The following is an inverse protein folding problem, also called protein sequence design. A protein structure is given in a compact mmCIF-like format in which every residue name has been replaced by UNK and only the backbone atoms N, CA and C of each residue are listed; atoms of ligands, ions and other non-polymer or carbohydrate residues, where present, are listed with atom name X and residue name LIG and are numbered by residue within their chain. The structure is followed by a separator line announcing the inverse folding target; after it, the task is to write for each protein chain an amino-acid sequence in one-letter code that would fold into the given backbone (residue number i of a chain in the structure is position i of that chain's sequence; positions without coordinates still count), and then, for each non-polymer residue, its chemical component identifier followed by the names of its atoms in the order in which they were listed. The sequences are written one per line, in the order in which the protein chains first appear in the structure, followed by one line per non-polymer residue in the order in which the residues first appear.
data_IF_429284218125
#
_entry.id   IF_429284218125
#
_cell.length_a   1.000
_cell.length_b   1.000
_cell.length_c   1.000
_cell.angle_alpha   90.00
_cell.angle_beta   90.00
_cell.angle_gamma   90.00
#
_symmetry.space_group_name_H-M   'P 1'
#
loop_
_entity.id
_entity.type
_entity.pdbx_description
1 polymer ?
#
# COMPACT_ATOMS: atom_id res chain seq x y z
N UNK A 1 36.65 -32.93 29.82
CA UNK A 1 37.07 -33.28 28.22
C UNK A 1 36.22 -32.97 27.58
N UNK A 2 36.62 -31.54 26.64
CA UNK A 2 35.50 -31.24 25.63
C UNK A 2 35.72 -31.74 24.41
N UNK A 3 34.88 -32.23 23.78
CA UNK A 3 35.38 -32.18 22.13
C UNK A 3 35.19 -31.40 21.01
N UNK A 4 36.23 -31.31 20.40
CA UNK A 4 36.50 -29.98 19.34
C UNK A 4 35.38 -30.42 18.38
N UNK A 5 34.94 -29.42 17.88
CA UNK A 5 34.27 -28.90 16.51
C UNK A 5 34.90 -29.63 15.20
N UNK A 6 35.98 -29.78 15.35
CA UNK A 6 36.71 -30.49 13.98
C UNK A 6 36.54 -32.54 14.41
N UNK A 7 36.54 -32.36 15.54
CA UNK A 7 36.25 -34.09 16.12
C UNK A 7 34.92 -34.47 15.98
N UNK A 8 34.41 -33.49 16.15
CA UNK A 8 32.68 -33.94 16.06
C UNK A 8 32.28 -34.12 14.55
N UNK A 9 32.83 -33.08 13.69
CA UNK A 9 32.86 -33.44 12.22
C UNK A 9 32.97 -34.58 11.86
N UNK A 10 33.91 -34.94 12.03
CA UNK A 10 34.90 -36.14 12.04
C UNK A 10 34.18 -37.86 12.22
N UNK A 11 33.60 -37.47 13.34
CA UNK A 11 33.18 -38.58 13.58
C UNK A 11 31.55 -38.76 13.03
N UNK A 12 30.71 -37.93 13.16
CA UNK A 12 29.60 -37.87 12.09
C UNK A 12 29.59 -38.20 10.54
N UNK A 13 30.37 -37.80 10.09
CA UNK A 13 31.42 -38.47 8.40
C UNK A 13 31.68 -40.33 8.47
N UNK A 14 32.01 -40.86 9.77
CA UNK A 14 32.18 -41.86 9.95
C UNK A 14 31.25 -43.10 10.02
N UNK A 15 30.01 -42.33 11.13
CA UNK A 15 28.81 -42.90 10.85
C UNK A 15 27.71 -42.99 9.57
N UNK A 16 28.27 -41.79 9.09
CA UNK A 16 26.99 -41.71 8.06
C UNK A 16 27.07 -42.63 6.41
N UNK A 17 28.29 -43.43 6.62
CA UNK A 17 28.34 -44.64 5.33
C UNK A 17 27.97 -46.01 5.29
N UNK A 18 27.35 -46.35 6.69
CA UNK A 18 26.66 -47.51 6.20
C UNK A 18 25.64 -47.93 6.50
N UNK A 19 24.65 -46.65 6.94
CA UNK A 19 23.29 -46.63 6.58
C UNK A 19 22.27 -45.88 5.33
N UNK A 20 23.19 -45.71 4.24
CA UNK A 20 22.58 -44.59 3.16
C UNK A 20 22.07 -45.49 1.87
N UNK A 21 22.59 -46.64 1.87
CA UNK A 21 22.23 -47.71 0.43
C UNK A 21 20.67 -47.97 0.70
N UNK A 22 20.15 -48.09 1.84
CA UNK A 22 18.41 -48.63 1.84
C UNK A 22 17.29 -47.78 1.82
N UNK A 23 17.44 -46.30 2.06
CA UNK A 23 17.15 -44.95 1.48
C UNK A 23 16.94 -44.38 0.22
N UNK A 24 17.46 -44.71 -0.80
CA UNK A 24 17.88 -43.74 -1.99
C UNK A 24 16.57 -43.69 -3.04
N UNK A 25 15.83 -44.86 -2.65
CA UNK A 25 14.63 -44.39 -3.55
C UNK A 25 13.70 -43.42 -3.44
N UNK A 26 13.25 -43.10 -2.08
CA UNK A 26 12.84 -41.94 -1.06
C UNK A 26 13.08 -40.54 -1.17
N UNK A 27 14.73 -40.29 -1.73
CA UNK A 27 15.32 -38.85 -1.65
C UNK A 27 15.16 -38.84 -3.37
N UNK A 28 15.22 -39.56 -3.83
CA UNK A 28 14.86 -39.12 -5.25
C UNK A 28 13.73 -39.00 -5.54
N UNK A 29 12.44 -39.42 -5.05
CA UNK A 29 11.22 -38.87 -5.07
C UNK A 29 10.99 -37.72 -4.03
N UNK A 30 11.82 -37.15 -2.86
CA UNK A 30 11.99 -36.21 -2.54
C UNK A 30 12.30 -34.79 -3.42
N UNK A 31 13.12 -35.38 -4.21
CA UNK A 31 14.01 -34.56 -5.13
C UNK A 31 13.33 -34.15 -6.31
N UNK A 32 12.49 -35.21 -6.90
CA UNK A 32 11.87 -34.78 -8.15
C UNK A 32 10.50 -33.57 -7.73
N UNK A 33 10.08 -33.92 -6.62
CA UNK A 33 9.07 -32.87 -5.82
C UNK A 33 9.11 -31.29 -5.96
N UNK A 34 10.93 -31.40 -5.83
CA UNK A 34 11.79 -29.93 -5.40
C UNK A 34 11.51 -29.54 -7.21
N UNK A 35 10.57 -29.95 -8.26
CA UNK A 35 10.72 -29.57 -9.56
C UNK A 35 10.52 -28.38 -9.68
N UNK A 36 11.44 -27.13 -9.60
CA UNK A 36 11.43 -25.73 -10.08
C UNK A 36 10.66 -25.13 -10.10
N UNK A 37 9.93 -25.13 -8.69
CA UNK A 37 8.29 -24.24 -8.99
C UNK A 37 9.29 -23.38 -9.85
N UNK A 38 8.77 -22.01 -11.15
CA UNK A 38 9.22 -21.25 -11.50
C UNK A 38 9.55 -19.86 -10.83
N UNK A 39 10.23 -18.94 -11.26
CA UNK A 39 10.66 -18.10 -10.07
C UNK A 39 9.71 -17.17 -10.14
N UNK A 40 8.66 -16.74 -9.00
CA UNK A 40 7.69 -15.78 -9.24
C UNK A 40 7.85 -14.55 -9.98
N UNK A 41 8.82 -13.87 -10.41
CA UNK A 41 8.99 -13.02 -11.25
C UNK A 41 9.36 -12.74 -12.80
N UNK A 42 9.52 -14.40 -12.96
CA UNK A 42 10.07 -15.12 -14.43
C UNK A 42 8.28 -14.35 -15.61
N UNK A 43 8.59 -13.31 -16.73
CA UNK A 43 7.75 -12.99 -16.92
C UNK A 43 7.08 -11.77 -16.79
N UNK A 44 7.39 -11.00 -15.86
CA UNK A 44 6.42 -9.55 -14.79
C UNK A 44 7.30 -8.46 -15.71
N UNK A 45 6.24 -7.66 -16.16
CA UNK A 45 6.32 -6.44 -16.26
C UNK A 45 6.69 -5.77 -14.75
N UNK A 46 7.34 -4.67 -14.92
CA UNK A 46 7.82 -3.87 -13.65
C UNK A 46 7.55 -2.35 -13.83
N UNK A 47 6.30 -1.49 -12.71
CA UNK A 47 5.93 -0.59 -13.10
C UNK A 47 6.05 0.67 -11.40
N UNK A 48 6.78 1.76 -11.52
CA UNK A 48 7.05 2.27 -9.99
C UNK A 48 5.71 2.97 -9.95
N UNK A 49 5.73 2.88 -8.50
CA UNK A 49 4.47 3.64 -7.70
C UNK A 49 4.58 4.20 -5.91
N UNK A 50 4.08 4.79 -5.53
CA UNK A 50 4.12 5.57 -4.36
C UNK A 50 2.95 4.42 -3.50
N UNK A 51 3.63 4.62 -2.14
CA UNK A 51 2.93 3.68 -1.22
C UNK A 51 1.96 4.42 -0.73
N UNK A 52 0.29 3.99 -0.94
CA UNK A 52 -1.04 4.80 -0.28
C UNK A 52 -0.83 5.39 0.99
N UNK A 53 -0.03 4.60 2.11
CA UNK A 53 -0.61 4.75 3.10
C UNK A 53 -0.27 5.91 3.89
N UNK A 54 0.84 6.55 3.70
CA UNK A 54 0.95 8.01 4.47
C UNK A 54 2.04 9.06 3.68
N UNK A 55 1.99 10.07 3.98
CA UNK A 55 2.68 11.19 3.50
C UNK A 55 4.49 10.88 2.93
N UNK A 56 4.89 10.12 3.77
CA UNK A 56 6.53 9.42 3.55
C UNK A 56 6.99 8.90 2.00
N UNK A 57 5.54 8.88 1.42
CA UNK A 57 5.92 9.00 -0.21
C UNK A 57 6.78 7.59 -0.45
N UNK A 58 6.91 6.50 0.21
CA UNK A 58 7.84 5.68 -0.31
C UNK A 58 7.59 5.13 -1.92
N UNK A 59 8.29 5.03 -2.91
CA UNK A 59 8.54 4.46 -3.68
C UNK A 59 8.33 2.68 -3.80
N UNK A 60 7.59 2.35 -4.89
CA UNK A 60 7.19 0.58 -4.47
C UNK A 60 7.65 0.38 -6.15
N UNK A 61 7.83 -0.87 -6.18
CA UNK A 61 8.01 -1.26 -7.40
C UNK A 61 6.76 -2.75 -7.56
N UNK A 62 5.99 -2.54 -8.91
CA UNK A 62 5.24 -3.59 -8.85
C UNK A 62 5.17 -4.44 -10.10
N UNK A 63 5.06 -5.95 -9.73
CA UNK A 63 5.64 -6.73 -10.92
C UNK A 63 4.46 -7.16 -11.00
N UNK A 64 4.55 -6.91 -12.26
CA UNK A 64 2.70 -7.07 -13.03
C UNK A 64 2.55 -8.51 -14.32
N UNK A 65 1.98 -9.30 -13.91
CA UNK A 65 2.11 -10.52 -15.20
C UNK A 65 0.70 -10.73 -15.41
N UNK A 66 0.49 -10.66 -17.14
CA UNK A 66 -1.06 -10.38 -17.55
C UNK A 66 -2.05 -9.67 -16.73
N UNK A 67 -1.73 -8.49 -16.53
CA UNK A 67 -2.45 -7.76 -15.84
C UNK A 67 -2.74 -7.94 -14.63
N UNK A 68 -2.41 -8.88 -13.91
CA UNK A 68 -2.19 -9.68 -12.16
C UNK A 68 -1.23 -9.25 -11.49
N UNK A 69 -1.35 -8.51 -10.60
CA UNK A 69 0.03 -7.67 -9.66
C UNK A 69 0.30 -9.31 -9.05
N UNK A 70 1.67 -9.74 -9.29
CA UNK A 70 2.40 -10.74 -9.17
C UNK A 70 3.11 -10.97 -7.21
N UNK A 71 3.52 -9.29 -7.34
CA UNK A 71 4.74 -9.06 -6.52
C UNK A 71 4.53 -7.65 -5.90
N UNK A 72 5.07 -7.46 -5.18
CA UNK A 72 5.48 -5.77 -4.88
C UNK A 72 6.24 -5.68 -3.92
N UNK A 73 7.02 -4.57 -4.13
CA UNK A 73 8.15 -4.82 -2.70
C UNK A 73 8.94 -2.99 -2.61
N UNK A 74 9.58 -2.61 -2.25
CA UNK A 74 9.86 -1.24 -1.98
C UNK A 74 11.12 -0.77 -3.17
N UNK A 75 11.36 0.04 -3.88
CA UNK A 75 11.97 0.62 -4.78
C UNK A 75 13.21 0.71 -4.73
N UNK A 76 14.82 0.32 -4.68
CA UNK A 76 15.49 0.73 -4.15
C UNK A 76 16.28 1.77 -4.59
N UNK A 77 15.59 2.67 -6.13
CA UNK A 77 16.25 3.91 -6.79
C UNK A 77 15.34 4.77 -6.08
N UNK A 78 14.57 4.70 -5.45
CA UNK A 78 13.93 5.53 -4.68
C UNK A 78 14.35 6.48 -3.90
N UNK A 79 14.27 8.05 -3.66
CA UNK A 79 15.32 8.71 -2.68
C UNK A 79 14.87 8.67 -1.29
N UNK A 80 13.58 8.41 -1.01
CA UNK A 80 12.89 8.18 0.36
C UNK A 80 13.43 7.60 0.89
N UNK A 81 12.59 5.76 0.45
CA UNK A 81 12.90 4.52 0.81
C UNK A 81 14.07 3.80 0.42
N UNK A 82 14.89 4.01 -0.65
CA UNK A 82 15.82 3.07 -0.90
C UNK A 82 15.76 1.81 -1.17
N UNK A 83 14.32 1.29 -0.99
CA UNK A 83 14.26 0.29 -0.65
C UNK A 83 13.33 -0.86 0.28
N UNK A 84 13.39 0.43 1.32
CA UNK A 84 12.92 -0.10 2.44
C UNK A 84 11.40 -0.05 2.58
N UNK A 85 10.59 -0.58 2.80
CA UNK A 85 9.21 -0.38 3.50
C UNK A 85 9.15 -0.96 4.83
N UNK A 86 8.16 0.14 5.40
CA UNK A 86 7.27 -0.26 6.54
C UNK A 86 6.57 -1.46 6.26
N UNK A 87 5.87 -1.90 7.93
CA UNK A 87 5.22 -3.46 7.95
C UNK A 87 3.85 -2.70 6.73
N UNK A 88 3.38 -1.82 7.00
CA UNK A 88 2.05 -0.84 6.02
C UNK A 88 2.13 -1.22 4.55
N UNK A 89 3.16 -0.65 4.38
CA UNK A 89 3.86 -0.69 2.89
C UNK A 89 3.71 -1.96 2.24
N UNK A 90 4.94 -3.08 3.07
CA UNK A 90 5.10 -3.98 2.52
C UNK A 90 4.05 -5.42 2.32
N UNK A 91 2.65 -4.59 3.25
CA UNK A 91 1.73 -5.50 3.00
C UNK A 91 0.41 -4.90 1.92
N UNK A 92 0.74 -3.66 0.93
CA UNK A 92 0.02 -2.81 0.22
C UNK A 92 -0.70 -4.19 -1.02
N UNK A 93 0.11 -4.92 -1.14
CA UNK A 93 -0.53 -6.46 -2.11
C UNK A 93 -1.81 -6.63 -1.53
N UNK A 94 -1.98 -6.86 -0.50
CA UNK A 94 -3.54 -7.50 0.14
C UNK A 94 -4.42 -6.06 -0.16
N UNK A 95 -4.58 -5.05 -0.45
CA UNK A 95 -5.33 -4.56 -0.96
C UNK A 95 -6.18 -4.74 -2.23
N UNK A 96 -5.33 -5.27 -2.94
CA UNK A 96 -5.91 -5.94 -4.11
C UNK A 96 -6.01 -7.41 -3.87
N UNK A 97 -4.97 -8.44 -3.34
CA UNK A 97 -5.15 -9.98 -3.05
C UNK A 97 -5.21 -10.22 -1.90
N UNK A 98 -5.86 -11.37 -1.43
CA UNK A 98 -5.75 -11.86 -0.25
C UNK A 98 -5.31 -13.05 -0.11
N UNK A 99 -3.96 -13.88 0.86
CA UNK A 99 -3.83 -14.96 0.65
C UNK A 99 -4.43 -15.49 1.78
N UNK A 100 -5.48 -16.95 1.22
CA UNK A 100 -6.13 -17.66 2.16
C UNK A 100 -4.90 -18.60 2.92
N UNK A 101 -5.50 -19.32 3.74
CA UNK A 101 -5.02 -20.10 5.40
C UNK A 101 -4.23 -21.12 4.53
N UNK A 102 -5.16 -22.00 3.33
CA UNK A 102 -4.55 -22.80 1.89
C UNK A 102 -3.37 -22.16 0.70
N UNK A 103 -2.79 -20.68 1.44
CA UNK A 103 -1.75 -20.49 0.65
C UNK A 103 -2.20 -19.78 -1.17
N UNK A 104 -3.70 -20.04 -1.21
CA UNK A 104 -4.04 -19.47 -2.22
C UNK A 104 -4.13 -18.11 -2.31
N UNK A 105 -3.79 -17.27 -3.69
CA UNK A 105 -4.25 -15.70 -4.15
C UNK A 105 -5.39 -15.73 -4.57
N UNK A 106 -6.49 -15.21 -3.57
CA UNK A 106 -8.00 -14.34 -4.29
C UNK A 106 -7.60 -13.15 -4.59
N UNK A 107 -8.71 -12.43 -5.31
CA UNK A 107 -9.68 -11.10 -4.77
C UNK A 107 -9.79 -10.71 -3.81
N UNK A 108 -9.17 -9.42 -3.09
CA UNK A 108 -10.13 -9.07 -2.07
C UNK A 108 -11.66 -8.47 -2.10
N UNK A 109 -12.22 -9.21 -1.65
CA UNK A 109 -13.96 -8.88 -1.91
C UNK A 109 -14.14 -7.45 -1.25
N UNK A 110 -13.68 -7.27 -0.28
CA UNK A 110 -13.83 -5.82 0.39
C UNK A 110 -13.45 -4.75 -0.31
N UNK A 111 -12.80 -4.92 -1.35
CA UNK A 111 -12.90 -3.70 -2.55
C UNK A 111 -13.36 -3.32 -2.75
N UNK A 112 -13.86 -2.13 -2.71
CA UNK A 112 -14.85 -1.40 -3.64
C UNK A 112 -14.27 -1.06 -5.28
N UNK A 113 -14.99 -2.09 -5.67
CA UNK A 113 -14.92 -1.85 -7.52
C UNK A 113 -15.61 -0.72 -8.36
N UNK A 114 -16.62 -0.68 -7.42
CA UNK A 114 -18.07 0.59 -8.23
C UNK A 114 -18.15 1.90 -7.11
N UNK A 115 -18.80 3.00 -7.66
CA UNK A 115 -19.07 3.90 -7.05
C UNK A 115 -20.54 3.54 -6.39
N UNK A 116 -20.58 3.99 -4.90
CA UNK A 116 -21.90 3.70 -4.32
C UNK A 116 -22.48 5.17 -3.52
N UNK A 117 -23.59 4.93 -3.96
CA UNK A 117 -24.79 6.32 -2.88
C UNK A 117 -25.24 5.71 -1.69
N UNK A 118 -25.75 6.14 -0.82
CA UNK A 118 -26.56 5.75 0.22
C UNK A 118 -27.51 7.12 0.04
N UNK A 119 -28.57 6.99 -0.11
CA UNK A 119 -29.86 7.74 -0.09
C UNK A 119 -30.07 8.42 1.18
N UNK A 120 -31.12 9.24 1.19
CA UNK A 120 -31.03 10.28 2.39
C UNK A 120 -32.32 9.25 3.16
N UNK A 121 -31.99 9.13 4.47
CA UNK A 121 -33.36 8.25 4.70
C UNK A 121 -32.80 6.88 4.97
N UNK A 122 -32.02 6.19 3.50
CA UNK A 122 -31.39 4.91 3.67
C UNK A 122 -30.14 4.41 4.48
N UNK A 123 -29.98 3.03 4.96
CA UNK A 123 -29.41 2.70 5.61
C UNK A 123 -28.28 1.38 4.76
N UNK A 124 -28.57 1.50 3.81
CA UNK A 124 -27.93 0.56 2.64
C UNK A 124 -27.53 1.63 1.69
N UNK A 125 -26.12 0.97 1.21
CA UNK A 125 -25.36 1.50 0.18
C UNK A 125 -25.96 0.91 -1.59
N UNK A 126 -25.84 1.75 -2.18
CA UNK A 126 -26.31 1.12 -3.57
C UNK A 126 -25.09 0.90 -4.49
N UNK A 127 -25.17 0.28 -5.73
CA UNK A 127 -24.03 0.40 -7.00
C UNK A 127 -25.00 1.13 -7.28
N UNK A 128 -24.12 2.50 -7.96
CA UNK A 128 -24.02 3.40 -9.29
C UNK A 128 -23.21 3.68 -10.22
N UNK A 129 -23.33 3.41 -11.66
CA UNK A 129 -22.79 4.15 -12.27
C UNK A 129 -21.50 5.32 -12.24
N UNK A 130 -20.15 5.14 -13.06
CA UNK A 130 -19.72 6.05 -12.72
C UNK A 130 -19.80 7.48 -13.36
N UNK A 131 -20.79 7.41 -14.42
CA UNK A 131 -21.68 8.26 -15.08
C UNK A 131 -22.55 9.26 -14.39
N UNK A 132 -23.07 8.51 -13.80
CA UNK A 132 -24.48 8.50 -12.59
C UNK A 132 -24.13 9.51 -11.27
N UNK A 133 -22.71 9.30 -11.23
CA UNK A 133 -21.72 9.38 -9.65
C UNK A 133 -21.46 10.95 -9.85
N UNK A 134 -20.70 10.69 -11.66
CA UNK A 134 -20.50 12.09 -11.67
C UNK A 134 -21.54 13.00 -11.86
N UNK A 135 -22.63 12.73 -12.33
CA UNK A 135 -23.49 13.51 -12.80
C UNK A 135 -24.03 14.04 -11.28
N UNK A 136 -24.68 13.31 -10.85
CA UNK A 136 -25.45 13.45 -9.36
C UNK A 136 -24.30 14.83 -8.12
N UNK A 137 -22.61 14.27 -7.99
CA UNK A 137 -21.38 14.69 -7.75
C UNK A 137 -21.93 16.66 -7.89
N UNK A 138 -21.93 16.07 -9.33
CA UNK A 138 -21.33 17.74 -10.33
C UNK A 138 -22.96 18.77 -9.98
N UNK A 139 -24.49 17.85 -9.91
CA UNK A 139 -25.29 18.72 -9.88
C UNK A 139 -25.45 19.41 -8.20
N UNK A 140 -24.68 18.35 -6.88
CA UNK A 140 -24.97 19.12 -6.08
C UNK A 140 -23.95 20.04 -5.83
N UNK A 141 -22.88 20.07 -6.33
CA UNK A 141 -21.72 20.77 -5.90
C UNK A 141 -21.67 22.15 -6.78
N UNK A 142 -22.80 22.33 -8.23
CA UNK A 142 -23.42 23.65 -8.58
C UNK A 142 -24.60 23.79 -7.86
N UNK A 143 -25.43 23.43 -7.38
CA UNK A 143 -26.47 23.89 -6.24
C UNK A 143 -25.86 24.22 -5.08
N UNK A 144 -25.21 23.62 -4.61
CA UNK A 144 -24.62 23.95 -2.98
C UNK A 144 -23.50 25.29 -3.52
N UNK A 145 -23.11 25.42 -4.49
CA UNK A 145 -22.11 26.36 -4.80
C UNK A 145 -23.40 28.03 -5.51
N UNK A 146 -24.14 27.25 -6.18
CA UNK A 146 -25.55 28.94 -6.72
C UNK A 146 -25.64 28.93 -5.30
N UNK A 147 -26.49 28.33 -4.17
CA UNK A 147 -26.94 28.67 -3.37
C UNK A 147 -26.36 29.37 -2.26
N UNK A 148 -25.17 29.80 -1.86
CA UNK A 148 -24.18 29.71 -0.94
C UNK A 148 -22.80 30.89 -1.35
N UNK A 149 -22.69 31.19 -2.56
CA UNK A 149 -21.90 32.09 -3.16
C UNK A 149 -22.39 33.57 -2.59
N UNK A 150 -21.18 33.85 -2.30
CA UNK A 150 -21.12 35.31 -1.72
C UNK A 150 -19.91 35.87 -2.68
N UNK A 151 -20.44 37.17 -3.49
CA UNK A 151 -19.83 38.01 -4.17
C UNK A 151 -18.85 39.42 -3.53
N UNK A 152 -20.41 39.70 -2.86
CA UNK A 152 -19.54 40.73 -1.91
C UNK A 152 -20.12 41.23 -0.62
N UNK A 153 -19.21 41.35 0.11
CA UNK A 153 -19.70 41.54 1.65
C UNK A 153 -18.98 43.17 2.55
N UNK A 154 -19.71 43.85 2.75
CA UNK A 154 -19.70 45.05 3.31
C UNK A 154 -19.09 45.91 1.87
N UNK A 155 -19.48 45.89 1.36
CA UNK A 155 -18.81 46.59 -0.26
C UNK A 155 -17.27 45.59 -0.60
N UNK A 156 -16.88 44.89 -0.32
CA UNK A 156 -16.12 44.37 -0.46
C UNK A 156 -15.99 43.30 -1.67
N UNK A 157 -15.05 43.03 -2.45
CA UNK A 157 -15.32 41.74 -3.17
C UNK A 157 -14.61 40.49 -2.38
N UNK A 158 -15.43 39.18 -2.31
CA UNK A 158 -14.70 38.21 -1.33
C UNK A 158 -14.88 37.23 -2.43
N UNK A 159 -15.40 37.42 -3.38
CA UNK A 159 -16.22 36.09 -4.00
C UNK A 159 -15.63 34.71 -3.04
N UNK A 160 -16.63 34.49 -2.22
CA UNK A 160 -16.59 32.92 -1.41
C UNK A 160 -17.82 31.86 -1.04
N UNK A 161 -17.54 31.31 -1.02
CA UNK A 161 -18.49 29.83 -0.82
C UNK A 161 -18.40 29.35 0.21
N UNK A 162 -19.65 30.06 1.17
CA UNK A 162 -19.36 29.12 2.58
C UNK A 162 -20.48 28.06 2.83
N UNK A 163 -21.06 27.29 1.83
CA UNK A 163 -21.35 26.02 1.79
C UNK A 163 -20.71 24.92 1.75
N UNK A 164 -19.19 24.65 1.06
CA UNK A 164 -18.30 24.17 0.70
C UNK A 164 -17.18 24.05 1.64
N UNK A 165 -16.85 22.91 2.26
CA UNK A 165 -15.35 22.84 2.27
C UNK A 165 -14.48 21.54 1.65
N UNK A 166 -13.46 22.02 1.60
CA UNK A 166 -12.25 21.15 0.97
C UNK A 166 -11.69 20.14 2.29
N UNK A 167 -11.26 19.10 2.15
CA UNK A 167 -9.90 18.66 3.32
C UNK A 167 -9.44 17.44 2.09
N UNK A 168 -8.10 17.92 2.04
CA UNK A 168 -7.01 17.23 1.78
C UNK A 168 -6.70 16.21 2.07
N UNK A 169 -6.34 15.36 1.85
CA UNK A 169 -4.89 14.05 2.24
C UNK A 169 -3.76 13.99 2.31
N UNK A 170 -2.55 13.54 2.68
CA UNK A 170 -1.35 13.22 2.76
C UNK A 170 -1.11 11.75 1.92
N UNK A 171 -2.23 10.90 1.63
CA UNK A 171 -1.93 9.95 0.86
C UNK A 171 -1.55 11.02 -0.40
N UNK A 172 -2.48 11.62 -1.01
CA UNK A 172 -2.34 12.44 -2.52
C UNK A 172 -0.70 12.46 -2.96
N UNK A 173 -0.99 12.37 -4.47
CA UNK A 173 0.26 12.42 -5.32
C UNK A 173 0.37 13.82 -5.56
N UNK A 174 1.26 14.65 -6.02
CA UNK A 174 1.25 16.36 -6.03
C UNK A 174 0.65 16.37 -7.21
N UNK A 175 0.63 15.66 -8.29
CA UNK A 175 -0.55 15.90 -9.41
C UNK A 175 -2.18 16.07 -9.18
N UNK A 176 -2.37 14.93 -8.32
CA UNK A 176 -3.86 15.02 -7.46
C UNK A 176 -4.22 16.16 -6.66
N UNK A 177 -2.76 16.36 -5.83
CA UNK A 177 -3.12 17.49 -4.82
C UNK A 177 -3.60 18.76 -5.82
N UNK A 178 -2.68 19.11 -6.77
CA UNK A 178 -2.60 19.86 -7.79
C UNK A 178 -3.65 20.25 -8.41
N UNK A 179 -4.57 19.06 -8.92
CA UNK A 179 -5.96 19.10 -9.55
C UNK A 179 -6.64 19.60 -8.27
N UNK A 180 -7.20 19.05 -6.97
CA UNK A 180 -7.50 19.24 -6.50
C UNK A 180 -7.67 21.02 -5.74
N UNK A 181 -6.37 21.34 -6.07
CA UNK A 181 -6.60 22.68 -4.84
C UNK A 181 -6.63 23.47 -6.39
N UNK A 182 -7.09 23.11 -7.32
CA UNK A 182 -7.16 23.48 -8.76
C UNK A 182 -9.07 23.97 -8.94
N UNK A 183 -9.15 22.81 -8.71
CA UNK A 183 -11.00 22.84 -8.80
C UNK A 183 -11.44 23.21 -7.93
N UNK A 184 -10.98 23.28 -6.44
CA UNK A 184 -12.03 24.25 -5.37
C UNK A 184 -11.46 25.84 -5.23
N UNK A 185 -10.31 26.43 -6.23
CA UNK A 185 -10.09 27.60 -6.43
C UNK A 185 -11.25 28.15 -7.75
N UNK A 186 -11.09 26.73 -9.05
CA UNK A 186 -12.32 27.77 -9.62
C UNK A 186 -13.80 27.53 -8.97
N UNK A 187 -14.00 27.40 -7.71
CA UNK A 187 -15.25 26.41 -7.34
C UNK A 187 -15.98 28.08 -6.04
N UNK A 188 -14.83 28.93 -6.68
CA UNK A 188 -14.61 29.55 -5.30
C UNK A 188 -13.81 29.61 -4.53
N UNK A 189 -13.36 30.19 -3.58
CA UNK A 189 -12.17 29.93 -2.31
C UNK A 189 -13.18 29.23 -1.50
N UNK A 190 -13.52 28.18 -1.72
CA UNK A 190 -14.17 27.20 -0.21
C UNK A 190 -12.61 27.36 0.89
N UNK A 191 -13.08 27.18 2.32
CA UNK A 191 -12.17 27.14 3.51
C UNK A 191 -11.57 26.31 2.84
N UNK A 192 -10.32 26.24 2.28
CA UNK A 192 -9.44 24.64 2.09
C UNK A 192 -8.84 24.54 3.14
N UNK A 193 -8.88 23.33 4.04
CA UNK A 193 -8.49 23.05 5.14
C UNK A 193 -7.67 21.48 4.90
N UNK A 194 -6.19 22.26 3.74
CA UNK A 194 -5.31 21.18 3.92
C UNK A 194 -4.38 21.03 5.29
N UNK A 195 -4.76 20.39 5.77
CA UNK A 195 -3.86 19.91 7.36
C UNK A 195 -2.87 19.21 6.47
N UNK A 196 -1.67 18.93 6.07
CA UNK A 196 -1.23 18.08 6.15
C UNK A 196 -0.87 17.14 7.22
N UNK A 197 -1.41 15.98 7.22
CA UNK A 197 -1.05 15.12 8.27
C UNK A 197 0.17 15.08 9.25
N UNK A 198 0.31 15.52 10.31
CA UNK A 198 1.67 15.70 11.10
C UNK A 198 2.14 14.70 10.77
N UNK A 199 3.07 14.91 9.85
CA UNK A 199 4.61 13.54 9.47
C UNK A 199 5.06 13.20 10.89
N UNK A 200 4.69 11.89 10.82
CA UNK A 200 4.78 10.79 12.02
C UNK A 200 6.30 11.37 12.57
N UNK A 201 6.59 12.43 13.36
CA UNK A 201 7.98 12.38 13.74
C UNK A 201 9.07 11.73 13.67
N UNK A 202 10.23 11.59 13.07
CA UNK A 202 11.22 10.04 12.43
C UNK A 202 11.58 9.95 13.58
N UNK A 203 10.91 9.04 14.13
CA UNK A 203 11.14 7.52 15.24
C UNK A 203 12.61 7.87 16.02
N UNK A 204 13.21 8.69 16.52
CA UNK A 204 14.60 8.78 17.17
C UNK A 204 15.32 7.56 16.66
N UNK A 205 16.43 7.46 16.63
CA UNK A 205 16.94 5.94 16.29
C UNK A 205 16.91 5.88 17.47
N UNK A 206 16.69 4.46 18.06
CA UNK A 206 16.44 4.09 19.70
C UNK A 206 18.39 3.85 19.75
N UNK A 207 19.16 4.40 20.11
CA UNK A 207 20.35 4.12 20.75
C UNK A 207 20.42 2.61 21.07
N UNK A 208 21.38 2.07 21.02
CA UNK A 208 21.23 0.55 21.47
C UNK A 208 21.50 1.15 22.87
N UNK A 209 20.51 0.81 23.69
CA UNK A 209 21.57 0.75 25.44
C UNK A 209 23.02 0.19 25.66
N UNK A 210 23.68 0.66 25.75
CA UNK A 210 25.38 -0.04 26.43
C UNK A 210 24.51 -0.59 27.66
N UNK A 211 25.35 -2.12 26.72
CA UNK A 211 25.36 -3.52 27.52
C UNK A 211 25.59 -2.91 28.94
N UNK A 212 25.42 -3.00 29.92
CA UNK A 212 26.04 -3.01 31.24
C UNK A 212 26.51 -4.16 31.65
N UNK A 213 27.83 -3.47 31.96
CA UNK A 213 29.18 -4.61 32.10
C UNK A 213 28.25 -4.86 33.57
N UNK A 214 28.09 -6.62 33.04
CA UNK A 214 28.14 -7.48 34.35
C UNK A 214 29.18 -7.17 35.26
N UNK A 215 29.09 -7.79 36.80
CA UNK A 215 30.06 -7.96 38.11
C UNK A 215 31.10 -8.83 37.72
#
# INVERSE_FOLDING_TARGET
MGISRRSFFKRSMALGTSGFVAAAPSLAHAAADTAKKPYKLVSTQEFTNICCYCAGGCGVICSVRNGELVNLEGDPDHPVNKGGLCPKGATMFNLRNVVTPDRKVKHNESRLLKPQVRRPGSDKWEDISWEDAFNEIARHVKKTRDENFVEYEDGVLVNRNDGMASIGAAQLQTEELGSCRSSAARLAPCRSITRPAPATPPRRPVLPRPLAAAP
#
